data_IF_929342001722
#
_entry.id   IF_929342001722
#
_cell.length_a   1.000
_cell.length_b   1.000
_cell.length_c   1.000
_cell.angle_alpha   90.00
_cell.angle_beta   90.00
_cell.angle_gamma   90.00
#
_symmetry.space_group_name_H-M   'P 1'
#
loop_
_entity.id
_entity.type
_entity.pdbx_description
1 polymer ?
#
# COMPACT_ATOMS: atom_id res chain seq x y z
N UNK A 1 -11.71 -19.50 -4.19
CA UNK A 1 -10.44 -19.08 -4.07
C UNK A 1 -9.64 -20.25 -3.16
N UNK A 2 -8.02 -20.39 -3.56
CA UNK A 2 -7.49 -21.27 -3.14
C UNK A 2 -6.68 -20.87 -1.47
N UNK A 3 -6.18 -22.04 -0.80
CA UNK A 3 -5.55 -22.03 0.00
C UNK A 3 -4.67 -21.19 0.52
N UNK A 4 -3.83 -21.01 -0.68
CA UNK A 4 -2.64 -20.18 -0.97
C UNK A 4 -2.96 -18.67 -1.35
N UNK A 5 -4.48 -17.89 -1.69
CA UNK A 5 -4.76 -16.97 -1.73
C UNK A 5 -4.88 -16.30 -0.73
N UNK A 6 -5.48 -17.08 0.37
CA UNK A 6 -6.07 -17.27 1.42
C UNK A 6 -4.78 -16.53 2.40
N UNK A 7 -3.59 -17.56 2.49
CA UNK A 7 -1.69 -17.47 2.95
C UNK A 7 -1.45 -15.98 2.58
N UNK A 8 -1.34 -16.00 1.31
CA UNK A 8 -1.21 -14.38 1.38
C UNK A 8 -1.52 -13.23 1.38
N UNK A 9 -3.14 -13.19 1.76
CA UNK A 9 -3.38 -12.10 2.54
C UNK A 9 -3.69 -12.36 4.37
N UNK A 10 -3.34 -13.60 4.77
CA UNK A 10 -3.33 -13.28 6.45
C UNK A 10 -2.01 -12.39 6.79
N UNK A 11 -2.73 -12.18 7.93
CA UNK A 11 -1.59 -10.66 8.33
C UNK A 11 -0.50 -11.63 9.19
N UNK A 12 -0.59 -13.00 9.77
CA UNK A 12 1.02 -13.50 9.63
C UNK A 12 1.59 -14.14 8.65
N UNK A 13 1.58 -13.55 7.28
CA UNK A 13 2.52 -13.70 6.51
C UNK A 13 3.56 -12.82 7.09
N UNK A 14 4.86 -13.43 6.97
CA UNK A 14 6.44 -12.80 7.58
C UNK A 14 6.59 -12.21 6.26
N UNK A 15 6.05 -11.01 5.65
CA UNK A 15 6.49 -10.20 4.74
C UNK A 15 7.07 -8.68 5.21
N UNK A 16 6.94 -8.33 6.68
CA UNK A 16 7.13 -7.76 7.49
C UNK A 16 5.88 -6.18 7.32
N UNK A 17 4.49 -6.69 7.59
CA UNK A 17 3.53 -5.97 7.78
C UNK A 17 3.19 -5.18 8.44
N UNK A 18 4.04 -5.20 9.45
CA UNK A 18 3.95 -4.00 10.75
C UNK A 18 4.49 -2.95 10.40
N UNK A 19 5.44 -2.69 9.07
CA UNK A 19 6.63 -1.63 8.95
C UNK A 19 5.35 -0.53 8.49
N UNK A 20 4.54 -0.30 8.01
CA UNK A 20 3.71 0.48 6.96
C UNK A 20 2.08 0.92 7.94
N UNK A 21 2.69 2.03 8.71
CA UNK A 21 0.81 2.34 8.96
C UNK A 21 0.46 3.37 7.94
N UNK A 22 1.18 3.37 6.71
CA UNK A 22 0.49 3.68 5.71
C UNK A 22 0.03 5.26 5.74
N UNK A 23 0.85 6.12 6.43
CA UNK A 23 0.58 7.44 6.78
C UNK A 23 -0.84 7.67 7.68
N UNK A 24 -1.44 6.29 8.41
CA UNK A 24 -2.34 6.78 9.39
C UNK A 24 -1.87 7.35 10.75
N UNK A 25 -0.30 7.15 11.13
CA UNK A 25 0.00 7.44 12.60
C UNK A 25 0.42 9.16 12.11
N UNK A 26 0.62 9.59 10.92
CA UNK A 26 1.33 10.97 10.90
C UNK A 26 -0.34 11.65 10.64
N UNK A 27 -1.19 10.78 10.26
CA UNK A 27 -2.41 11.59 9.46
C UNK A 27 -3.32 11.78 11.12
N UNK A 28 -3.16 10.38 12.07
CA UNK A 28 -3.28 11.09 13.39
C UNK A 28 -2.80 13.07 14.54
N UNK A 29 -1.25 12.33 14.12
CA UNK A 29 -0.47 13.38 14.62
C UNK A 29 -0.53 14.89 14.01
N UNK A 30 -1.39 14.84 12.99
CA UNK A 30 -1.45 15.84 12.29
C UNK A 30 -3.09 16.22 12.66
N UNK A 31 -3.27 15.75 13.42
CA UNK A 31 -4.89 15.63 13.86
C UNK A 31 -6.18 15.88 12.70
N UNK A 32 -5.73 14.87 11.20
CA UNK A 32 -6.76 14.88 10.67
C UNK A 32 -7.43 13.43 10.55
N UNK A 33 -7.06 12.57 11.58
CA UNK A 33 -7.61 11.18 11.91
C UNK A 33 -7.70 11.42 13.12
N UNK A 34 -9.17 11.45 13.67
CA UNK A 34 -9.10 11.75 15.17
C UNK A 34 -10.49 11.08 16.20
N UNK A 35 -11.31 10.15 14.77
CA UNK A 35 -11.85 9.06 15.55
C UNK A 35 -12.49 8.48 14.28
N UNK A 36 -13.35 7.14 14.06
CA UNK A 36 -13.60 6.15 13.16
C UNK A 36 -14.41 6.63 11.88
N UNK A 37 -14.91 7.76 12.60
CA UNK A 37 -15.46 8.29 10.76
C UNK A 37 -14.44 9.41 9.88
N UNK A 38 -13.32 10.12 10.83
CA UNK A 38 -12.23 10.44 10.09
C UNK A 38 -11.50 9.58 9.68
N UNK A 39 -11.30 8.05 10.33
CA UNK A 39 -10.63 7.10 9.95
C UNK A 39 -10.93 6.20 8.76
N UNK A 40 -12.35 6.02 8.42
CA UNK A 40 -13.10 5.72 7.27
C UNK A 40 -12.86 7.06 6.24
N UNK A 41 -13.20 8.29 6.00
CA UNK A 41 -13.01 8.89 4.83
C UNK A 41 -11.29 8.93 4.92
N UNK A 42 -10.53 8.72 5.84
CA UNK A 42 -9.09 8.45 5.10
C UNK A 42 -8.82 7.13 4.65
N UNK A 43 -9.30 6.14 4.99
CA UNK A 43 -9.11 4.71 4.37
C UNK A 43 -9.62 4.72 2.96
N UNK A 44 -10.63 5.48 2.94
CA UNK A 44 -11.43 5.51 1.42
C UNK A 44 -10.60 6.70 0.59
N UNK A 45 -9.93 7.71 0.79
CA UNK A 45 -9.61 8.12 -0.25
C UNK A 45 -7.86 7.45 -0.07
N UNK A 46 -7.76 6.73 0.48
CA UNK A 46 -6.17 6.35 0.36
C UNK A 46 -6.53 4.94 -0.63
N UNK A 47 -7.64 4.62 -0.60
CA UNK A 47 -7.95 3.42 -1.81
C UNK A 47 -7.99 4.20 -2.84
N UNK A 48 -8.52 4.90 -3.07
CA UNK A 48 -8.75 5.83 -4.05
C UNK A 48 -8.00 6.41 -5.11
N UNK A 49 -6.68 6.27 -4.20
CA UNK A 49 -5.31 7.40 -4.19
C UNK A 49 -4.02 6.19 -4.51
N UNK A 50 -3.47 5.68 -3.75
CA UNK A 50 -2.30 4.73 -3.53
C UNK A 50 -2.70 3.75 -3.75
N UNK A 51 -3.71 3.23 -3.31
CA UNK A 51 -4.38 1.84 -3.36
C UNK A 51 -4.89 1.41 -4.48
N UNK A 52 -5.29 2.79 -5.23
CA UNK A 52 -5.46 2.51 -6.93
C UNK A 52 -4.29 2.28 -7.88
N UNK A 53 -3.35 2.93 -7.47
CA UNK A 53 -2.33 2.67 -8.30
C UNK A 53 -1.29 1.36 -8.10
N UNK A 54 -1.30 1.05 -6.44
CA UNK A 54 -1.07 -0.53 -6.74
C UNK A 54 -1.57 -1.82 -7.15
N UNK A 55 -2.62 -1.27 -7.05
CA UNK A 55 -3.92 -2.44 -7.77
C UNK A 55 -3.41 -2.26 -9.47
N UNK A 56 -3.16 -1.26 -10.05
CA UNK A 56 -3.00 -1.21 -11.60
C UNK A 56 -1.52 -1.56 -11.94
N UNK A 57 -0.59 -1.61 -10.96
CA UNK A 57 0.67 -2.09 -10.93
C UNK A 57 0.78 -3.77 -10.92
N UNK A 58 -0.29 -3.97 -9.83
CA UNK A 58 -0.10 -5.27 -9.55
C UNK A 58 -0.90 -6.02 -10.71
N UNK A 59 -2.30 -5.40 -11.49
CA UNK A 59 -2.89 -5.93 -12.48
C UNK A 59 -1.69 -6.06 -13.64
N UNK A 60 -0.90 -5.25 -13.94
CA UNK A 60 0.10 -4.91 -14.98
C UNK A 60 1.54 -5.89 -15.26
N UNK A 61 1.55 -6.01 -13.91
CA UNK A 61 2.57 -7.17 -13.58
C UNK A 61 2.19 -8.81 -13.73
N UNK A 62 0.74 -8.62 -13.44
CA UNK A 62 0.15 -10.28 -14.09
C UNK A 62 -0.14 -10.19 -15.36
N UNK A 63 -0.15 -9.43 -15.91
CA UNK A 63 -0.50 -9.36 -17.88
C UNK A 63 0.53 -9.13 -18.60
N UNK A 64 1.71 -9.85 -17.82
CA UNK A 64 3.57 -9.69 -18.87
C UNK A 64 3.69 -8.48 -19.22
N UNK A 65 3.45 -7.19 -18.17
CA UNK A 65 4.47 -6.15 -18.22
C UNK A 65 5.74 -6.02 -17.67
N UNK A 66 6.79 -5.35 -18.16
CA UNK A 66 7.94 -5.38 -17.89
C UNK A 66 8.28 -4.72 -16.43
N UNK A 67 8.56 -5.35 -15.44
CA UNK A 67 8.75 -5.75 -14.10
C UNK A 67 10.16 -4.47 -13.74
N UNK A 68 10.93 -4.10 -14.67
CA UNK A 68 11.98 -3.27 -14.17
C UNK A 68 11.12 -1.89 -14.30
N UNK A 69 10.54 -1.62 -15.26
CA UNK A 69 9.35 -0.31 -15.83
C UNK A 69 8.55 0.04 -15.24
N UNK A 70 8.01 -1.04 -14.34
CA UNK A 70 6.58 -1.20 -13.13
C UNK A 70 7.39 -0.74 -11.84
N UNK A 71 8.38 -1.84 -11.49
CA UNK A 71 9.13 -0.73 -10.35
C UNK A 71 9.53 0.45 -10.05
N UNK A 72 10.41 0.95 -11.46
CA UNK A 72 10.62 2.57 -11.47
C UNK A 72 9.29 3.10 -11.36
N UNK A 73 8.44 2.85 -11.73
CA UNK A 73 6.89 3.60 -11.34
C UNK A 73 6.29 3.73 -10.06
N UNK A 74 6.67 2.38 -9.36
CA UNK A 74 6.41 2.44 -8.43
C UNK A 74 6.85 3.26 -7.28
N UNK A 75 8.32 3.38 -7.55
CA UNK A 75 9.44 3.87 -7.01
C UNK A 75 9.13 5.40 -6.96
N UNK A 76 8.63 6.19 -8.22
CA UNK A 76 8.17 7.45 -8.91
C UNK A 76 7.15 7.87 -7.88
N UNK A 77 6.23 7.24 -7.40
CA UNK A 77 4.63 7.28 -6.82
C UNK A 77 4.95 7.70 -5.67
N UNK A 78 6.20 6.89 -5.15
CA UNK A 78 6.51 6.87 -3.61
C UNK A 78 7.35 7.99 -3.16
N UNK A 79 6.92 9.57 -2.96
CA UNK A 79 7.89 10.25 -2.78
C UNK A 79 8.80 10.01 -0.94
N UNK A 80 8.56 9.13 -0.34
CA UNK A 80 9.16 8.88 0.94
C UNK A 80 10.08 8.10 1.14
N UNK A 81 11.70 8.68 1.06
CA UNK A 81 12.84 8.03 0.88
C UNK A 81 13.00 6.95 1.52
N UNK A 82 12.46 6.80 2.86
CA UNK A 82 12.08 5.65 4.23
C UNK A 82 11.40 5.04 3.03
N UNK A 83 10.31 5.18 2.84
CA UNK A 83 9.51 4.17 2.10
C UNK A 83 9.50 3.51 1.07
N UNK A 84 10.38 3.92 0.15
CA UNK A 84 10.76 3.42 -0.41
C UNK A 84 12.35 2.27 -0.48
N UNK A 85 12.69 2.86 0.34
CA UNK A 85 13.41 1.76 1.36
C UNK A 85 13.18 0.33 2.12
N UNK A 86 11.89 0.78 2.43
CA UNK A 86 11.20 -0.14 3.07
C UNK A 86 10.27 -1.19 2.42
N UNK A 87 10.00 -0.50 1.23
CA UNK A 87 9.78 -1.56 0.15
C UNK A 87 10.25 -2.31 -0.76
N UNK A 88 11.66 -2.42 -0.38
CA UNK A 88 12.66 -3.39 -1.25
C UNK A 88 13.14 -4.67 -0.42
#
# INVERSE_FOLDING_TARGET
MTSALLTLADSRLPSGGHAHSGGVEQAITAGHVRDIATLDAFLRRRLHTSGAVAAGLAAAACGEGDLDRLDAEADAGTPSPALRAASR
#
